data_IF_163050804426
#
_entry.id   IF_163050804426
#
_cell.length_a   1.000
_cell.length_b   1.000
_cell.length_c   1.000
_cell.angle_alpha   90.00
_cell.angle_beta   90.00
_cell.angle_gamma   90.00
#
_symmetry.space_group_name_H-M   'P 1'
#
loop_
_entity.id
_entity.type
_entity.pdbx_description
1 polymer ?
#
# COMPACT_ATOMS: atom_id res chain seq x y z
N UNK A 1 -12.90 4.30 7.68
CA UNK A 1 -11.54 4.27 7.30
C UNK A 1 -11.42 3.39 8.36
N UNK A 2 -10.88 3.61 9.49
CA UNK A 2 -10.04 2.91 10.53
C UNK A 2 -10.46 1.91 11.25
N UNK A 3 -12.44 2.27 11.82
CA UNK A 3 -12.96 1.17 12.06
C UNK A 3 -13.27 -0.25 11.28
N UNK A 4 -13.81 0.40 10.13
CA UNK A 4 -14.07 -0.94 9.17
C UNK A 4 -12.47 -1.48 8.46
N UNK A 5 -11.28 -0.78 8.62
CA UNK A 5 -10.32 -1.81 8.64
C UNK A 5 -9.93 -2.21 9.56
N UNK A 6 -10.12 -2.14 10.73
CA UNK A 6 -10.37 -2.70 12.37
C UNK A 6 -11.00 -4.06 12.38
N UNK A 7 -12.41 -4.18 11.50
CA UNK A 7 -13.19 -4.95 11.46
C UNK A 7 -13.14 -5.56 10.31
N UNK A 8 -11.63 -5.93 9.54
CA UNK A 8 -11.49 -6.32 8.42
C UNK A 8 -12.39 -5.97 6.74
N UNK A 9 -13.16 -5.14 7.18
CA UNK A 9 -13.82 -4.09 5.81
C UNK A 9 -13.04 -3.65 5.20
N UNK A 10 -12.04 -4.36 3.91
CA UNK A 10 -10.81 -3.11 3.37
C UNK A 10 -11.26 -2.48 2.74
N UNK A 11 -12.26 -3.08 1.92
CA UNK A 11 -13.16 -2.00 0.53
C UNK A 11 -13.69 -1.09 1.06
N UNK A 12 -14.81 -1.27 2.16
CA UNK A 12 -15.08 0.44 3.24
C UNK A 12 -14.51 1.17 3.46
N UNK A 13 -13.02 0.92 4.55
CA UNK A 13 -11.82 1.07 4.38
C UNK A 13 -11.07 2.05 3.15
N UNK A 14 -10.96 1.69 2.58
CA UNK A 14 -10.47 2.17 1.36
C UNK A 14 -11.05 3.10 0.78
N UNK A 15 -12.54 2.69 0.44
CA UNK A 15 -13.63 3.96 0.39
C UNK A 15 -13.83 4.97 1.24
N UNK A 16 -13.66 4.93 2.34
CA UNK A 16 -13.58 6.24 3.21
C UNK A 16 -12.05 6.78 2.91
N UNK A 17 -11.33 6.23 3.14
CA UNK A 17 -10.03 7.28 2.89
C UNK A 17 -9.95 7.77 1.51
N UNK A 18 -10.28 7.32 0.41
CA UNK A 18 -10.28 7.75 -1.13
C UNK A 18 -11.10 8.83 -0.54
N UNK A 19 -12.63 8.75 -0.40
CA UNK A 19 -13.37 10.02 0.37
C UNK A 19 -12.38 11.15 1.11
N UNK A 20 -11.42 10.96 1.66
CA UNK A 20 -10.65 11.77 2.70
C UNK A 20 -9.83 12.51 1.61
N UNK A 21 -8.96 11.53 0.95
CA UNK A 21 -7.57 12.11 -0.38
C UNK A 21 -8.72 12.95 -1.65
N UNK A 22 -9.89 12.72 -1.57
CA UNK A 22 -10.79 13.55 -2.36
C UNK A 22 -11.35 15.10 -1.76
N UNK A 23 -11.25 15.28 -0.42
CA UNK A 23 -11.68 16.33 0.31
C UNK A 23 -10.03 16.91 0.97
N UNK A 24 -9.31 16.38 0.54
CA UNK A 24 -8.56 17.17 1.22
C UNK A 24 -6.66 16.29 0.58
N UNK A 25 -6.50 16.31 -0.61
CA UNK A 25 -5.63 15.83 -2.06
C UNK A 25 -4.14 15.69 -0.99
N UNK A 26 -3.76 16.61 0.06
CA UNK A 26 -2.51 16.60 0.29
C UNK A 26 -2.62 15.85 2.01
N UNK A 27 -3.83 15.35 2.56
CA UNK A 27 -3.62 14.82 3.93
C UNK A 27 -3.02 13.24 3.91
N UNK A 28 -1.09 13.05 3.98
CA UNK A 28 -0.70 12.42 4.37
C UNK A 28 -1.30 10.99 4.88
N UNK A 29 -1.88 11.26 5.99
CA UNK A 29 -1.92 10.22 7.20
C UNK A 29 -3.38 9.39 6.32
N UNK A 30 -4.15 9.68 5.53
CA UNK A 30 -5.42 9.31 4.64
C UNK A 30 -4.69 8.49 3.97
N UNK A 31 -3.52 8.99 2.81
CA UNK A 31 -2.92 8.08 1.87
C UNK A 31 -2.30 7.10 3.04
N UNK A 32 -1.36 7.33 4.00
CA UNK A 32 -0.83 5.64 4.63
C UNK A 32 -1.80 5.14 5.48
N UNK A 33 -3.08 5.61 5.83
CA UNK A 33 -3.92 4.82 6.64
C UNK A 33 -4.55 3.75 5.15
N UNK A 34 -4.69 4.36 4.15
CA UNK A 34 -5.08 3.55 2.87
C UNK A 34 -4.22 2.60 2.40
N UNK A 35 -2.90 2.90 1.88
CA UNK A 35 -1.80 2.13 1.49
C UNK A 35 -1.90 1.23 2.98
N UNK A 36 -1.66 1.04 4.09
CA UNK A 36 -1.81 0.25 5.42
C UNK A 36 -3.10 -0.68 4.70
N UNK A 37 -4.00 -0.29 4.04
CA UNK A 37 -5.20 -1.07 4.41
C UNK A 37 -5.35 -1.79 3.39
N UNK A 38 -4.37 -1.12 1.85
CA UNK A 38 -4.23 -2.22 0.52
C UNK A 38 -3.40 -3.27 0.87
N UNK A 39 -2.14 -2.96 2.14
CA UNK A 39 -1.47 -3.94 2.35
C UNK A 39 -1.72 -5.34 3.46
N UNK A 40 -2.76 -4.89 4.45
CA UNK A 40 -3.87 -6.11 4.75
C UNK A 40 -4.62 -6.52 4.47
N UNK A 41 -4.73 -6.15 3.24
CA UNK A 41 -5.76 -6.84 2.02
C UNK A 41 -4.76 -7.31 1.07
N UNK A 42 -3.65 -7.64 1.20
CA UNK A 42 -2.37 -7.83 0.32
C UNK A 42 -2.68 -7.71 -1.36
N UNK A 43 -3.37 -6.87 -1.39
CA UNK A 43 -3.08 -5.64 -2.55
C UNK A 43 -1.14 -4.75 -2.29
N UNK A 44 -0.39 -5.26 -2.76
CA UNK A 44 0.77 -5.05 -2.53
C UNK A 44 0.91 -3.79 -3.23
N UNK A 45 0.65 -4.02 -4.76
CA UNK A 45 1.09 -3.19 -6.06
C UNK A 45 0.51 -1.63 -5.30
N UNK A 46 -1.44 -1.94 -5.03
CA UNK A 46 -1.55 -0.61 -4.76
C UNK A 46 -1.08 -0.11 -3.30
N UNK A 47 -0.66 -1.21 -2.26
CA UNK A 47 -0.05 -0.92 -1.08
C UNK A 47 1.39 0.08 -1.50
N UNK A 48 2.14 -0.02 -2.05
CA UNK A 48 3.31 0.45 -2.15
C UNK A 48 3.19 1.54 -3.27
N UNK A 49 2.20 2.00 -4.33
CA UNK A 49 1.83 3.59 -5.11
C UNK A 49 1.03 4.22 -4.00
N UNK A 50 0.17 4.10 -2.96
CA UNK A 50 -0.14 4.65 -1.69
C UNK A 50 0.41 4.98 -0.84
N UNK A 51 1.42 4.36 -0.36
CA UNK A 51 2.34 4.69 0.69
C UNK A 51 3.47 5.07 -0.19
N UNK A 52 3.63 5.16 -1.05
CA UNK A 52 4.52 6.39 -1.64
C UNK A 52 4.38 7.80 -1.65
N UNK A 53 3.16 7.55 -2.60
CA UNK A 53 2.32 9.24 -2.15
C UNK A 53 2.32 9.82 -0.78
N UNK A 54 2.40 9.25 0.23
CA UNK A 54 1.78 8.99 1.82
C UNK A 54 3.01 9.64 2.12
N UNK A 55 4.67 9.41 1.99
CA UNK A 55 5.82 9.69 2.03
C UNK A 55 6.23 10.93 1.35
N UNK A 56 5.49 11.02 -0.18
CA UNK A 56 5.86 12.13 -0.75
C UNK A 56 5.00 13.81 -0.21
N UNK A 57 4.04 13.39 0.61
CA UNK A 57 3.11 14.42 1.10
C UNK A 57 3.75 14.65 2.42
N UNK A 58 4.17 13.36 3.47
CA UNK A 58 4.96 13.29 4.22
C UNK A 58 6.15 12.96 4.52
N UNK A 59 7.36 13.42 4.40
CA UNK A 59 8.28 13.17 4.24
C UNK A 59 8.80 12.26 5.92
N UNK A 60 8.54 12.16 6.86
CA UNK A 60 8.74 12.09 8.31
C UNK A 60 8.37 10.90 8.34
N UNK A 61 7.23 10.18 7.49
CA UNK A 61 6.52 9.19 7.43
C UNK A 61 8.24 7.90 6.58
N UNK A 62 8.78 8.29 6.07
CA UNK A 62 9.62 7.27 5.05
C UNK A 62 10.57 6.70 6.18
N UNK A 63 10.55 7.22 7.48
CA UNK A 63 12.14 6.31 8.14
C UNK A 63 11.06 5.03 8.55
N UNK A 64 9.50 4.95 8.34
CA UNK A 64 8.43 3.78 9.13
C UNK A 64 8.55 2.67 7.80
N UNK A 65 8.24 3.71 6.92
CA UNK A 65 7.17 3.39 5.94
C UNK A 65 8.68 2.96 4.43
N UNK A 66 9.66 3.19 4.56
CA UNK A 66 10.32 2.72 3.25
C UNK A 66 10.70 1.21 4.03
N UNK A 67 11.36 0.68 4.63
CA UNK A 67 11.70 -0.87 4.89
C UNK A 67 10.43 -1.47 4.39
N UNK A 68 9.32 -0.91 4.75
CA UNK A 68 7.95 -1.84 4.16
C UNK A 68 8.03 -1.98 2.87
N UNK A 69 8.03 -0.91 1.74
CA UNK A 69 7.99 -0.73 0.98
C UNK A 69 8.98 -1.27 -0.18
N UNK A 70 10.63 -1.08 0.56
CA UNK A 70 11.07 -2.27 -0.20
C UNK A 70 11.59 -3.91 0.30
N UNK A 71 10.57 -4.30 1.10
CA UNK A 71 10.60 -5.14 1.35
C UNK A 71 9.23 -6.24 0.45
N UNK A 72 8.42 -5.46 0.17
CA UNK A 72 6.98 -5.37 -0.53
C UNK A 72 7.87 -5.92 -2.32
N UNK A 73 8.78 -4.84 -2.40
CA UNK A 73 9.55 -4.88 -4.19
C UNK A 73 9.96 -6.11 -4.21
N UNK A 74 10.98 -6.06 -3.49
CA UNK A 74 11.92 -7.34 -3.29
C UNK A 74 10.81 -8.81 -3.26
N UNK A 75 9.99 -8.69 -2.83
CA UNK A 75 9.04 -9.86 -2.41
C UNK A 75 8.90 -10.77 -4.12
N UNK A 76 7.96 -9.47 -4.73
CA UNK A 76 7.61 -8.96 -5.66
C UNK A 76 8.01 -9.31 -6.76
N UNK A 77 9.52 -8.69 -6.97
CA UNK A 77 10.82 -9.05 -7.88
C UNK A 77 10.90 -10.50 -8.00
N UNK A 78 11.33 -11.04 -6.95
CA UNK A 78 11.66 -12.55 -6.32
C UNK A 78 10.65 -13.56 -6.66
N UNK A 79 9.51 -13.24 -6.77
CA UNK A 79 8.18 -13.64 -7.13
C UNK A 79 8.15 -13.70 -8.89
N UNK A 80 8.16 -12.96 -9.29
CA UNK A 80 8.09 -12.63 -11.05
C UNK A 80 9.37 -13.46 -11.75
N UNK A 81 10.76 -13.23 -10.91
CA UNK A 81 11.43 -13.92 -11.45
C UNK A 81 11.62 -15.73 -11.00
N UNK A 82 10.67 -16.16 -10.07
CA UNK A 82 10.54 -17.47 -9.92
C UNK A 82 9.81 -17.99 -11.24
N UNK A 83 8.45 -17.47 -11.15
CA UNK A 83 7.28 -17.36 -12.57
C UNK A 83 8.31 -16.84 -13.82
N UNK A 84 8.94 -16.64 -13.91
CA UNK A 84 9.61 -16.31 -15.27
C UNK A 84 10.22 -17.99 -15.34
N UNK A 85 11.37 -17.94 -14.69
CA UNK A 85 12.57 -19.32 -14.94
C UNK A 85 10.98 -20.11 -14.82
N UNK A 86 10.13 -20.41 -14.26
CA UNK A 86 8.88 -21.83 -14.53
C UNK A 86 8.44 -21.90 -15.80
N UNK A 87 8.53 -20.73 -16.36
CA UNK A 87 7.55 -20.76 -17.31
C UNK A 87 8.74 -21.17 -19.03
N UNK A 88 9.90 -20.55 -18.85
CA UNK A 88 10.91 -20.89 -19.69
C UNK A 88 12.00 -21.86 -19.52
N UNK A 89 11.42 -23.26 -18.81
CA UNK A 89 11.75 -24.49 -18.25
C UNK A 89 10.93 -25.67 -19.03
N UNK A 90 9.84 -25.17 -19.42
CA UNK A 90 8.90 -25.60 -19.99
C UNK A 90 9.06 -25.72 -21.64
#
# INVERSE_FOLDING_TARGET
>A
GNVYKHINEFDKAIESYTKATEIETEFAKAWFFMGSTYFDKKDYNNAIQTLEKAIKLDPNLAQDVNPLIKDLKNTIDKLQNILTMSFLNK
#
